data_IF_939206262191
#
_entry.id   IF_939206262191
#
_cell.length_a   1.000
_cell.length_b   1.000
_cell.length_c   1.000
_cell.angle_alpha   90.00
_cell.angle_beta   90.00
_cell.angle_gamma   90.00
#
_symmetry.space_group_name_H-M   'P 1'
#
loop_
_entity.id
_entity.type
_entity.pdbx_description
1 polymer ?
#
# COMPACT_ATOMS: atom_id res chain seq x y z
N UNK A 1 5.28 -5.86 7.56
CA UNK A 1 4.36 -7.68 7.61
C UNK A 1 4.49 -8.02 6.25
N UNK A 2 4.39 -7.32 5.16
CA UNK A 2 3.19 -8.08 3.75
C UNK A 2 4.52 -9.07 2.89
N UNK A 3 5.64 -8.60 2.98
CA UNK A 3 6.92 -9.09 2.02
C UNK A 3 6.89 -10.93 2.93
N UNK A 4 6.60 -10.86 3.89
CA UNK A 4 6.93 -12.78 4.75
C UNK A 4 5.86 -13.01 4.10
N UNK A 5 5.02 -12.89 3.62
CA UNK A 5 4.00 -13.84 2.97
C UNK A 5 3.93 -14.07 1.39
N UNK A 6 5.11 -13.56 0.87
CA UNK A 6 5.53 -13.79 -0.29
C UNK A 6 5.87 -14.41 -1.23
N UNK A 7 5.49 -15.62 -2.23
CA UNK A 7 5.62 -17.06 -2.47
C UNK A 7 4.52 -17.69 -1.68
N UNK A 8 3.94 -17.19 -0.80
CA UNK A 8 3.48 -18.82 0.29
C UNK A 8 1.82 -18.64 -0.43
N UNK A 9 0.77 -19.49 -0.28
CA UNK A 9 -0.43 -19.73 -0.02
C UNK A 9 -1.24 -18.39 0.43
N UNK A 10 -0.96 -17.54 1.16
CA UNK A 10 -1.70 -16.74 2.21
C UNK A 10 -1.14 -15.13 1.48
N UNK A 11 -0.55 -14.91 0.11
CA UNK A 11 -0.01 -13.76 -0.50
C UNK A 11 -1.32 -13.29 -1.24
N UNK A 12 -1.78 -11.67 -0.60
CA UNK A 12 -2.90 -11.23 -1.47
C UNK A 12 -2.81 -11.46 -2.76
N UNK A 13 -3.44 -11.62 -3.22
CA UNK A 13 -3.74 -10.99 -4.74
C UNK A 13 -4.42 -9.81 -4.97
N UNK A 14 -3.10 -9.08 -5.72
CA UNK A 14 -3.41 -7.56 -5.82
C UNK A 14 -3.72 -7.17 -7.05
N UNK A 15 -4.00 -7.96 -8.58
CA UNK A 15 -4.34 -7.89 -9.53
C UNK A 15 -5.96 -7.04 -9.88
N UNK A 16 -6.09 -5.90 -9.98
CA UNK A 16 -7.18 -5.20 -9.88
C UNK A 16 -7.53 -4.46 -8.47
N UNK A 17 -6.60 -4.66 -8.03
CA UNK A 17 -6.37 -3.90 -6.59
C UNK A 17 -5.91 -2.33 -6.24
N UNK A 18 -6.31 -1.56 -5.55
CA UNK A 18 -5.26 -0.81 -4.74
C UNK A 18 -4.47 -1.24 -3.59
N UNK A 19 -3.17 -1.27 -3.44
CA UNK A 19 -2.27 -1.61 -2.46
C UNK A 19 -2.30 -0.35 -1.44
N UNK A 20 -2.26 -0.71 -0.14
CA UNK A 20 -2.03 0.00 0.89
C UNK A 20 -1.06 -0.78 1.65
N UNK A 21 -0.08 0.47 1.68
CA UNK A 21 1.28 0.28 2.35
C UNK A 21 1.69 1.24 4.02
N UNK A 22 2.08 0.63 4.65
CA UNK A 22 2.44 2.09 5.59
C UNK A 22 3.52 0.84 6.45
N UNK A 23 4.37 1.25 6.95
CA UNK A 23 5.59 0.62 8.35
C UNK A 23 5.84 1.35 9.35
N UNK A 24 6.22 0.81 10.35
CA UNK A 24 6.87 1.48 11.89
C UNK A 24 8.43 1.04 11.72
N UNK A 25 9.57 1.67 12.26
CA UNK A 25 10.94 1.18 12.73
C UNK A 25 11.52 0.82 11.61
N UNK A 26 11.22 1.14 10.51
CA UNK A 26 11.69 0.15 8.95
C UNK A 26 12.56 1.63 8.40
N UNK A 27 14.25 1.17 8.50
CA UNK A 27 15.12 2.07 7.41
C UNK A 27 14.76 2.30 5.99
N UNK A 28 14.77 2.54 5.35
CA UNK A 28 14.48 3.25 3.96
C UNK A 28 15.70 1.68 3.13
N UNK A 29 16.32 1.16 3.30
CA UNK A 29 16.90 0.01 2.73
C UNK A 29 16.39 -1.57 3.44
N UNK A 30 15.54 -1.50 4.38
CA UNK A 30 14.54 -2.34 4.64
C UNK A 30 13.33 -2.54 4.00
N UNK A 31 12.66 -0.96 3.48
CA UNK A 31 11.94 -0.99 2.48
C UNK A 31 11.66 -1.45 1.34
N UNK A 32 12.96 -1.05 1.01
CA UNK A 32 13.84 -1.34 -0.45
C UNK A 32 13.85 -2.58 -0.56
N UNK A 33 14.48 -3.23 0.14
CA UNK A 33 14.71 -5.10 0.62
C UNK A 33 12.98 -5.59 0.43
N UNK A 34 12.05 -5.44 1.03
CA UNK A 34 11.30 -5.82 1.12
C UNK A 34 10.13 -5.38 -0.08
N UNK A 35 10.00 -4.10 -0.95
CA UNK A 35 9.54 -4.18 -2.30
C UNK A 35 10.40 -4.50 -3.32
N UNK A 36 11.32 -4.56 -3.56
CA UNK A 36 12.13 -5.46 -3.99
C UNK A 36 11.84 -6.81 -4.40
N UNK A 37 11.56 -7.63 -2.98
CA UNK A 37 10.95 -9.27 -3.03
C UNK A 37 9.87 -9.21 -3.64
N UNK A 38 9.03 -8.44 -3.12
CA UNK A 38 7.60 -8.37 -3.87
C UNK A 38 7.31 -7.81 -5.26
N UNK A 39 7.94 -7.08 -5.71
CA UNK A 39 8.07 -6.69 -7.14
C UNK A 39 8.88 -7.96 -8.16
N UNK A 40 10.05 -8.55 -7.36
CA UNK A 40 10.71 -9.71 -8.24
C UNK A 40 10.15 -10.68 -8.27
N UNK A 41 8.58 -11.16 -7.11
CA UNK A 41 7.75 -12.20 -7.60
C UNK A 41 6.58 -12.19 -8.15
N UNK A 42 6.64 -10.96 -8.95
CA UNK A 42 5.69 -10.71 -9.45
C UNK A 42 4.24 -10.10 -8.74
N UNK A 43 4.53 -10.42 -7.40
CA UNK A 43 3.26 -9.76 -6.79
C UNK A 43 2.36 -8.89 -6.99
N UNK A 44 2.95 -7.37 -7.25
CA UNK A 44 1.93 -6.36 -7.94
C UNK A 44 1.97 -6.26 -9.49
N UNK A 45 1.86 -7.11 -10.17
CA UNK A 45 1.19 -7.53 -11.36
C UNK A 45 0.15 -7.52 -11.56
N UNK A 46 -0.52 -6.85 -12.22
CA UNK A 46 -1.88 -6.09 -12.38
C UNK A 46 -2.02 -5.18 -11.10
N UNK A 47 -1.89 -4.93 -10.94
CA UNK A 47 -2.12 -3.87 -8.92
C UNK A 47 -2.70 -2.36 -10.12
N UNK A 48 -3.86 -2.11 -9.55
CA UNK A 48 -4.46 -0.63 -10.33
C UNK A 48 -3.72 0.66 -9.62
N UNK A 49 -3.02 0.51 -7.81
CA UNK A 49 -2.60 2.22 -7.44
C UNK A 49 -1.92 1.42 -6.23
N UNK A 50 -0.96 2.08 -5.40
CA UNK A 50 -0.85 2.38 -4.44
C UNK A 50 -1.33 3.57 -3.29
N UNK A 51 -1.85 3.05 -2.25
CA UNK A 51 -2.19 4.12 -1.04
C UNK A 51 -1.28 3.77 -0.02
N UNK A 52 -0.09 5.12 0.21
CA UNK A 52 0.67 4.80 1.11
C UNK A 52 0.16 6.21 2.36
N UNK A 53 -0.05 5.19 3.04
CA UNK A 53 -0.13 5.46 4.76
C UNK A 53 1.00 6.33 5.43
N UNK A 54 1.25 5.88 6.88
CA UNK A 54 1.89 7.09 7.60
C UNK A 54 3.26 5.72 7.56
N UNK A 55 4.90 6.51 7.80
CA UNK A 55 6.03 5.34 7.77
C UNK A 55 6.74 6.59 9.27
N UNK A 56 6.29 6.05 10.43
CA UNK A 56 6.12 6.46 11.87
C UNK A 56 7.96 5.51 12.17
N UNK A 57 9.15 6.66 12.84
CA UNK A 57 10.54 5.86 12.81
C UNK A 57 11.17 5.30 11.64
N UNK A 58 10.38 5.47 10.19
CA UNK A 58 11.19 4.71 9.19
C UNK A 58 12.16 5.84 8.32
N UNK A 59 12.93 7.05 8.98
CA UNK A 59 13.49 8.01 8.42
C UNK A 59 13.22 8.54 7.01
N UNK A 60 13.61 9.02 5.82
CA UNK A 60 13.04 9.11 4.71
C UNK A 60 12.93 7.93 3.99
N UNK A 61 12.01 7.25 3.60
CA UNK A 61 11.41 6.30 2.60
C UNK A 61 10.48 6.64 1.50
N UNK A 62 11.01 7.76 1.15
CA UNK A 62 9.84 8.46 -0.18
C UNK A 62 11.09 8.46 -1.02
N UNK A 63 12.21 8.43 -1.07
CA UNK A 63 13.08 7.96 -2.71
C UNK A 63 12.45 6.58 -2.77
N UNK A 64 12.99 5.43 -2.51
CA UNK A 64 12.81 4.28 -2.45
C UNK A 64 11.21 4.02 -2.99
N UNK A 65 10.53 4.36 -1.76
CA UNK A 65 8.77 4.26 -2.77
C UNK A 65 8.91 4.83 -3.93
N UNK A 66 9.19 6.18 -4.34
CA UNK A 66 9.10 6.74 -5.67
C UNK A 66 9.80 5.80 -7.01
N UNK A 67 11.25 4.92 -6.49
CA UNK A 67 12.42 4.53 -7.85
C UNK A 67 11.52 3.25 -7.60
N UNK A 68 10.67 2.45 -6.93
CA UNK A 68 10.50 1.10 -6.86
C UNK A 68 8.89 1.12 -7.77
N UNK A 69 8.20 1.98 -6.84
CA UNK A 69 6.72 1.96 -7.50
C UNK A 69 6.46 2.73 -8.58
N UNK A 70 6.56 3.99 -9.25
CA UNK A 70 6.80 4.65 -10.16
C UNK A 70 6.84 3.83 -11.71
N UNK A 71 8.00 3.13 -11.62
CA UNK A 71 7.79 2.41 -12.40
C UNK A 71 6.68 1.53 -13.31
N UNK A 72 6.21 1.08 -11.85
CA UNK A 72 4.73 0.30 -12.53
C UNK A 72 3.66 1.10 -13.51
N UNK A 73 3.50 2.35 -13.89
CA UNK A 73 2.81 2.99 -14.72
C UNK A 73 1.51 3.34 -13.54
N UNK A 74 1.27 2.82 -12.33
CA UNK A 74 0.00 3.19 -11.89
C UNK A 74 -0.27 4.41 -10.65
N UNK A 75 -1.01 5.03 -10.69
CA UNK A 75 -1.30 6.20 -9.37
C UNK A 75 -0.76 5.48 -8.10
N UNK A 76 0.30 6.53 -7.29
CA UNK A 76 0.19 6.32 -6.49
C UNK A 76 0.36 7.58 -5.50
N UNK A 77 -0.58 7.48 -4.34
CA UNK A 77 -0.67 8.49 -3.76
C UNK A 77 -0.14 8.06 -2.31
N UNK A 78 0.23 9.30 -1.56
CA UNK A 78 1.01 9.08 -0.03
C UNK A 78 0.81 10.48 0.75
N UNK A 79 1.19 9.72 1.65
CA UNK A 79 0.82 10.98 3.02
C UNK A 79 -0.57 10.90 3.64
N UNK A 80 -1.30 9.83 3.38
CA UNK A 80 -2.19 9.28 3.92
C UNK A 80 -2.00 9.21 5.58
N UNK A 81 -3.03 10.11 6.39
CA UNK A 81 -2.72 9.57 7.73
C UNK A 81 -3.68 8.18 8.70
N UNK A 82 -3.32 7.27 7.80
CA UNK A 82 -3.28 5.51 7.98
C UNK A 82 -2.17 4.93 8.44
N UNK A 83 -1.92 4.14 9.80
CA UNK A 83 -1.03 3.50 9.74
C UNK A 83 -0.46 3.66 11.65
N UNK A 84 0.55 3.97 11.72
CA UNK A 84 1.50 4.21 12.75
C UNK A 84 1.25 5.63 13.72
N UNK A 85 1.13 6.20 12.65
CA UNK A 85 1.19 7.95 13.17
C UNK A 85 -0.27 8.63 13.64
N UNK A 86 -0.04 9.65 13.59
CA UNK A 86 -1.32 10.67 14.92
C UNK A 86 -1.66 12.20 13.65
N UNK A 87 -3.20 11.71 13.51
CA UNK A 87 -3.76 11.43 13.77
C UNK A 87 -4.03 9.61 13.25
N UNK A 88 -4.30 8.60 13.42
CA UNK A 88 -4.52 7.45 12.92
C UNK A 88 -5.76 6.75 12.90
N UNK A 89 -5.99 7.36 11.21
CA UNK A 89 -7.58 7.27 10.75
C UNK A 89 -7.79 5.64 10.35
N UNK A 90 -8.85 5.38 9.80
CA UNK A 90 -9.00 4.28 9.85
C UNK A 90 -9.51 3.83 8.02
N UNK A 91 -9.50 2.62 8.16
CA UNK A 91 -9.15 2.10 6.29
C UNK A 91 -10.30 0.74 6.61
N UNK A 92 -11.19 0.51 5.53
CA UNK A 92 -11.40 -0.56 4.98
C UNK A 92 -11.04 -1.48 4.53
N UNK A 93 -10.28 -2.91 4.24
CA UNK A 93 -9.73 -3.72 3.28
C UNK A 93 -10.66 -4.54 2.70
N UNK A 94 -10.38 -4.41 1.44
CA UNK A 94 -11.25 -5.76 0.26
C UNK A 94 -12.66 -4.76 0.51
N UNK A 95 -12.70 -3.73 0.64
CA UNK A 95 -14.26 -2.76 -0.02
C UNK A 95 -13.77 -2.00 -0.77
N UNK A 96 -14.87 -1.62 -1.84
CA UNK A 96 -14.56 -0.82 -2.85
C UNK A 96 -14.00 0.58 -2.66
N UNK A 97 -12.84 0.59 -3.41
CA UNK A 97 -12.49 2.42 -2.96
C UNK A 97 -11.48 2.87 -4.58
N UNK A 98 -11.11 4.08 -4.21
CA UNK A 98 -10.66 5.15 -5.51
C UNK A 98 -9.92 5.86 -4.60
N UNK A 99 -8.51 5.65 -4.98
CA UNK A 99 -7.63 7.45 -5.34
C UNK A 99 -7.78 7.84 -5.92
N UNK A 100 -7.45 9.11 -6.01
CA UNK A 100 -7.07 10.65 -6.55
C UNK A 100 -5.72 11.07 -6.61
N UNK A 101 -5.35 11.24 -7.21
CA UNK A 101 -3.74 11.75 -7.02
C UNK A 101 -3.86 13.82 -7.03
N UNK A 102 -4.68 13.92 -8.18
CA UNK A 102 -4.94 15.44 -7.93
C UNK A 102 -5.31 16.00 -6.67
N UNK A 103 -6.82 15.42 -6.24
CA UNK A 103 -6.93 16.10 -5.30
C UNK A 103 -6.69 15.30 -3.44
N UNK A 104 -5.63 14.17 -3.93
CA UNK A 104 -4.95 13.86 -3.49
C UNK A 104 -5.62 13.43 -2.01
N UNK A 105 -6.61 12.26 -2.39
CA UNK A 105 -7.89 11.77 -1.83
C UNK A 105 -7.74 10.32 -1.83
N UNK A 106 -8.82 9.25 -0.60
CA UNK A 106 -8.80 8.23 -0.52
C UNK A 106 -10.28 7.96 -0.27
N UNK A 107 -10.80 7.27 -1.11
CA UNK A 107 -12.55 7.53 -0.79
C UNK A 107 -13.10 5.96 -0.97
N UNK A 108 -13.96 5.48 -0.51
CA UNK A 108 -14.59 4.30 -0.27
C UNK A 108 -15.97 4.13 0.16
N UNK A 109 -17.04 3.58 -0.62
CA UNK A 109 -18.20 3.22 -0.34
C UNK A 109 -18.77 1.89 0.62
N UNK A 110 -19.47 2.87 1.91
CA UNK A 110 -20.02 1.60 2.01
C UNK A 110 -21.29 0.60 1.53
N UNK A 111 -20.53 -0.40 1.43
CA UNK A 111 -21.89 -1.43 1.02
C UNK A 111 -22.38 -2.21 1.32
N UNK A 112 -23.60 -2.49 2.12
CA UNK A 112 -24.19 -3.73 2.80
C UNK A 112 -23.73 -5.28 2.38
N UNK A 113 -23.33 -5.12 1.41
CA UNK A 113 -22.81 -6.76 0.92
C UNK A 113 -21.22 -7.02 1.83
N UNK A 114 -20.68 -5.57 2.60
CA UNK A 114 -19.69 -6.33 3.29
C UNK A 114 -19.96 -6.87 4.42
N UNK A 115 -21.22 -6.77 5.39
CA UNK A 115 -21.79 -7.55 6.57
C UNK A 115 -22.35 -9.15 6.02
N UNK A 116 -22.25 -9.59 5.06
CA UNK A 116 -22.91 -10.92 4.72
C UNK A 116 -21.63 -12.12 4.72
N UNK A 117 -20.06 -11.79 4.81
CA UNK A 117 -19.23 -13.15 4.43
C UNK A 117 -18.81 -13.25 6.06
#
# INVERSE_FOLDING_TARGET
MLASLCGTRWQPRFTGNIVFLEDVGEAPYRVDRMLTQLLRAGAFEGVLGFALGSWEDCGDPYPVLRERLLPLGVPVLAGLAVGHGTPQLSVWLGALGAIDTESCSLAGQFSDVDTAR
#
